data_IF_086603226291
#
_entry.id   IF_086603226291
#
_cell.length_a   1.000
_cell.length_b   1.000
_cell.length_c   1.000
_cell.angle_alpha   90.00
_cell.angle_beta   90.00
_cell.angle_gamma   90.00
#
_symmetry.space_group_name_H-M   'P 1'
#
loop_
_entity.id
_entity.type
_entity.pdbx_description
1 polymer ?
#
# COMPACT_ATOMS: atom_id res chain seq x y z
N UNK A 1 -6.16 -7.68 15.54
CA UNK A 1 -6.20 -9.05 16.21
C UNK A 1 -8.00 -9.31 15.83
N UNK A 2 -8.67 -7.82 16.47
CA UNK A 2 -10.41 -8.28 16.39
C UNK A 2 -11.05 -8.06 15.06
N UNK A 3 -10.77 -7.58 14.56
CA UNK A 3 -10.65 -7.09 13.18
C UNK A 3 -10.59 -8.63 12.10
N UNK A 4 -9.26 -9.23 12.27
CA UNK A 4 -8.89 -10.28 11.49
C UNK A 4 -9.86 -11.43 11.91
N UNK A 5 -9.97 -11.77 13.43
CA UNK A 5 -11.11 -12.54 13.49
C UNK A 5 -12.36 -12.39 13.34
N UNK A 6 -12.97 -11.24 13.34
CA UNK A 6 -14.59 -11.21 12.44
C UNK A 6 -14.26 -11.42 11.40
N UNK A 7 -13.29 -11.44 10.31
CA UNK A 7 -13.03 -11.56 9.13
C UNK A 7 -12.69 -13.17 9.09
N UNK A 8 -12.13 -13.91 9.76
CA UNK A 8 -12.22 -14.95 9.67
C UNK A 8 -13.64 -16.05 10.18
N UNK A 9 -14.33 -15.46 11.28
CA UNK A 9 -15.38 -16.24 11.50
C UNK A 9 -16.54 -15.88 10.26
N UNK A 10 -16.54 -14.90 9.50
CA UNK A 10 -17.54 -14.47 8.70
C UNK A 10 -16.78 -15.44 7.80
N UNK A 11 -15.73 -15.68 7.26
CA UNK A 11 -15.52 -16.53 5.70
C UNK A 11 -15.76 -17.74 5.95
N UNK A 12 -15.19 -18.26 7.34
CA UNK A 12 -15.57 -19.57 8.11
C UNK A 12 -17.16 -19.50 7.84
N UNK A 13 -18.10 -19.04 7.51
CA UNK A 13 -19.50 -19.34 7.41
C UNK A 13 -19.82 -18.85 6.43
N UNK A 14 -18.98 -19.09 5.05
CA UNK A 14 -19.18 -18.81 3.57
C UNK A 14 -19.39 -17.38 3.66
N UNK A 15 -19.10 -16.73 4.36
CA UNK A 15 -18.90 -15.06 4.11
C UNK A 15 -19.75 -14.24 4.40
N UNK A 16 -20.42 -12.92 4.55
CA UNK A 16 -20.64 -11.73 4.75
C UNK A 16 -19.98 -10.37 5.01
N UNK A 17 -20.56 -9.73 6.13
CA UNK A 17 -20.56 -8.30 6.11
C UNK A 17 -19.54 -8.58 7.77
N UNK A 18 -18.82 -7.98 7.65
CA UNK A 18 -17.74 -7.48 8.80
C UNK A 18 -17.58 -6.04 8.69
N UNK A 19 -18.99 -5.35 9.99
CA UNK A 19 -19.14 -4.26 10.10
C UNK A 19 -17.99 -3.42 11.13
N UNK A 20 -17.28 -2.34 10.61
CA UNK A 20 -16.42 -1.35 11.98
C UNK A 20 -17.31 0.10 12.06
N UNK A 21 -18.07 0.13 13.16
CA UNK A 21 -18.56 1.22 13.99
C UNK A 21 -17.92 2.35 13.39
N UNK A 22 -18.93 3.35 14.01
CA UNK A 22 -18.24 4.76 14.08
C UNK A 22 -17.38 4.73 15.03
N UNK A 23 -16.01 5.27 14.96
CA UNK A 23 -15.08 5.65 16.12
C UNK A 23 -14.00 5.68 15.32
N UNK A 24 -12.76 5.73 16.64
CA UNK A 24 -11.50 5.08 16.15
C UNK A 24 -10.90 4.46 16.45
N UNK A 25 -10.14 3.77 15.47
CA UNK A 25 -9.66 2.43 15.47
C UNK A 25 -8.69 2.57 15.15
N UNK A 26 -7.27 2.03 16.14
CA UNK A 26 -5.99 1.73 16.49
C UNK A 26 -5.94 0.13 15.66
N UNK A 27 -5.29 0.08 15.05
CA UNK A 27 -5.16 -1.58 14.09
C UNK A 27 -3.87 -2.23 13.54
N UNK A 28 -3.15 -3.08 13.37
CA UNK A 28 -2.42 -3.62 12.93
C UNK A 28 -2.85 -4.30 11.07
N UNK A 29 -1.84 -4.58 10.88
CA UNK A 29 -2.60 -4.86 8.92
C UNK A 29 -4.26 -5.95 9.36
N UNK A 30 -4.53 -5.86 8.78
CA UNK A 30 -6.17 -6.29 8.04
C UNK A 30 -6.05 -7.69 6.62
N UNK A 31 -6.03 -9.16 6.68
CA UNK A 31 -6.40 -9.93 5.72
C UNK A 31 -7.63 -10.15 5.60
N UNK A 32 -7.78 -9.60 4.20
CA UNK A 32 -9.34 -9.86 3.51
C UNK A 32 -9.26 -11.31 3.22
N UNK A 33 -10.80 -11.97 3.21
CA UNK A 33 -10.63 -13.31 2.94
C UNK A 33 -12.14 -13.68 1.97
N UNK A 34 -11.97 -14.33 1.04
CA UNK A 34 -13.13 -14.38 0.00
C UNK A 34 -14.61 -14.65 0.58
N UNK A 35 -15.37 -14.17 0.21
CA UNK A 35 -17.12 -13.98 0.99
C UNK A 35 -17.03 -12.75 1.82
N UNK A 36 -16.12 -12.03 1.71
CA UNK A 36 -16.15 -10.96 3.09
C UNK A 36 -16.76 -9.93 2.50
N UNK A 37 -17.19 -8.93 3.19
CA UNK A 37 -17.31 -7.29 2.84
C UNK A 37 -16.99 -6.82 3.74
N UNK A 38 -15.58 -5.84 4.14
CA UNK A 38 -15.26 -5.02 5.31
C UNK A 38 -15.73 -3.75 5.23
N UNK A 39 -17.11 -3.39 5.89
CA UNK A 39 -18.06 -2.52 5.90
C UNK A 39 -17.34 -1.36 7.25
N UNK A 40 -16.64 -0.39 7.05
CA UNK A 40 -16.64 0.76 7.76
C UNK A 40 -17.93 2.24 7.48
N UNK A 41 -18.35 1.77 8.80
CA UNK A 41 -19.49 3.10 9.23
C UNK A 41 -18.76 4.66 8.98
N UNK A 42 -19.83 5.60 8.44
CA UNK A 42 -19.92 7.09 8.58
C UNK A 42 -19.57 7.10 9.91
N UNK A 43 -17.83 7.95 9.66
CA UNK A 43 -17.04 8.66 11.03
C UNK A 43 -16.40 7.53 11.47
N UNK A 44 -15.93 5.95 11.25
CA UNK A 44 -15.03 5.41 11.22
C UNK A 44 -13.86 5.77 10.99
N UNK A 45 -12.65 6.22 11.97
CA UNK A 45 -11.57 6.31 11.81
C UNK A 45 -10.44 5.31 11.91
N UNK A 46 -10.14 4.55 11.02
CA UNK A 46 -8.95 3.46 10.96
C UNK A 46 -7.60 3.24 10.93
N UNK A 47 -7.21 3.85 11.88
CA UNK A 47 -5.41 4.01 11.90
C UNK A 47 -4.63 3.08 12.13
N UNK A 48 -3.44 2.50 11.24
CA UNK A 48 -2.43 1.64 11.07
C UNK A 48 -1.70 2.03 11.95
N UNK A 49 -1.39 1.22 12.81
CA UNK A 49 0.01 1.17 13.63
C UNK A 49 0.91 1.59 12.82
N UNK A 50 1.93 2.45 13.50
CA UNK A 50 3.47 2.57 13.33
C UNK A 50 4.01 1.85 13.58
N UNK A 51 3.90 1.13 14.59
CA UNK A 51 4.87 -0.21 15.08
C UNK A 51 5.26 -1.25 14.09
N UNK A 52 6.54 -1.11 13.21
CA UNK A 52 6.53 -1.46 12.44
C UNK A 52 6.78 -3.53 12.67
N UNK A 53 7.03 -3.72 13.94
CA UNK A 53 7.13 -5.25 14.60
C UNK A 53 5.90 -5.68 14.23
N UNK A 54 4.64 -5.17 13.77
CA UNK A 54 3.21 -5.90 13.24
C UNK A 54 3.19 -6.36 11.91
N UNK A 55 4.37 -5.57 11.38
CA UNK A 55 4.10 -5.40 9.84
C UNK A 55 5.49 -7.08 9.73
N UNK A 56 5.09 -8.01 9.50
CA UNK A 56 5.92 -8.95 8.92
C UNK A 56 6.83 -8.80 7.62
N UNK A 57 8.21 -8.89 7.44
CA UNK A 57 8.60 -8.81 5.55
C UNK A 57 8.03 -9.86 4.89
N UNK A 58 7.70 -9.45 3.89
CA UNK A 58 6.91 -10.36 2.76
C UNK A 58 7.50 -10.70 1.27
N UNK A 59 7.96 -11.53 0.30
CA UNK A 59 8.12 -11.35 -0.84
C UNK A 59 6.93 -11.29 -1.83
N UNK A 60 6.55 -9.91 -2.48
CA UNK A 60 5.68 -9.71 -3.22
C UNK A 60 6.03 -8.93 -4.29
N UNK A 61 4.93 -8.21 -5.15
CA UNK A 61 5.65 -7.14 -6.37
C UNK A 61 5.57 -6.12 -6.09
N UNK A 62 6.50 -5.14 -6.14
CA UNK A 62 6.93 -3.78 -6.45
C UNK A 62 7.36 -3.61 -7.68
N UNK A 63 7.07 -2.33 -8.42
CA UNK A 63 7.21 -1.66 -9.54
C UNK A 63 7.74 -2.88 -10.64
N UNK A 64 6.88 -4.11 -10.46
CA UNK A 64 6.52 -4.97 -11.49
C UNK A 64 7.98 -5.85 -10.90
N UNK A 65 8.72 -5.72 -10.20
CA UNK A 65 9.52 -6.71 -9.98
C UNK A 65 9.16 -7.10 -8.96
N UNK A 66 9.96 -8.97 -8.59
CA UNK A 66 9.94 -9.28 -7.13
C UNK A 66 10.94 -8.50 -6.03
N UNK A 67 9.82 -8.43 -5.36
CA UNK A 67 10.60 -7.50 -3.84
C UNK A 67 10.16 -8.11 -2.49
N UNK A 68 11.65 -7.36 -1.69
CA UNK A 68 11.02 -8.09 -0.23
C UNK A 68 10.15 -6.50 0.23
N UNK A 69 8.55 -6.59 0.74
CA UNK A 69 8.01 -5.30 1.42
C UNK A 69 7.46 -5.71 2.83
N UNK A 70 7.36 -5.00 3.75
CA UNK A 70 6.49 -5.26 4.63
C UNK A 70 5.38 -5.52 4.22
N UNK A 71 4.85 -6.56 5.33
CA UNK A 71 2.67 -6.57 4.91
C UNK A 71 2.38 -5.33 4.72
N UNK A 72 1.54 -5.49 3.73
CA UNK A 72 0.52 -4.44 3.55
C UNK A 72 -0.30 -4.14 5.07
N UNK A 73 -0.99 -2.23 5.30
CA UNK A 73 -1.99 -2.57 6.36
C UNK A 73 -3.03 -3.06 6.02
N UNK A 74 -3.79 -3.36 4.32
CA UNK A 74 -4.90 -3.90 3.75
C UNK A 74 -4.82 -4.82 2.71
N UNK A 75 -4.02 -6.38 3.15
CA UNK A 75 -3.80 -6.95 2.29
C UNK A 75 -5.06 -8.57 1.73
N UNK A 76 -5.02 -8.61 0.48
CA UNK A 76 -5.55 -10.00 0.00
C UNK A 76 -4.81 -10.71 -1.05
N UNK A 77 -4.78 -12.22 -0.55
CA UNK A 77 -3.96 -13.28 -1.89
C UNK A 77 -5.49 -13.65 -2.44
N UNK A 78 -5.02 -14.21 -3.53
CA UNK A 78 -6.19 -15.09 -3.71
C UNK A 78 -7.19 -15.39 -3.25
N UNK A 79 -7.93 -14.41 -3.68
CA UNK A 79 -9.47 -13.95 -2.81
C UNK A 79 -10.51 -13.74 -3.47
N UNK A 80 -11.55 -14.36 -3.79
CA UNK A 80 -12.61 -14.03 -4.75
C UNK A 80 -14.13 -13.16 -3.95
N UNK A 81 -14.79 -12.46 -4.58
CA UNK A 81 -15.59 -11.69 -3.39
C UNK A 81 -15.66 -10.91 -2.55
N UNK A 82 -14.33 -10.24 -2.77
CA UNK A 82 -14.45 -9.17 -1.27
C UNK A 82 -14.62 -7.86 -1.93
N UNK A 83 -14.82 -7.32 -0.83
CA UNK A 83 -15.21 -5.94 -0.86
C UNK A 83 -15.03 -4.94 0.76
N UNK A 84 -14.61 -3.95 -0.11
CA UNK A 84 -14.20 -2.51 1.28
C UNK A 84 -15.45 -1.46 1.03
N UNK A 85 -16.37 -1.51 1.77
CA UNK A 85 -17.84 -0.40 1.72
C UNK A 85 -18.02 0.48 2.62
N UNK A 86 -18.26 0.94 2.47
CA UNK A 86 -19.31 2.08 3.23
C UNK A 86 -18.60 3.71 3.51
N UNK A 87 -18.75 4.38 4.46
CA UNK A 87 -17.99 5.87 4.27
C UNK A 87 -17.12 6.09 5.22
N UNK A 88 -16.28 4.88 5.84
CA UNK A 88 -14.88 5.30 6.72
C UNK A 88 -13.81 5.63 5.90
N UNK A 89 -12.53 6.14 7.24
CA UNK A 89 -11.31 6.41 6.70
C UNK A 89 -10.44 5.45 7.37
N UNK A 90 -9.81 5.01 6.44
CA UNK A 90 -8.65 4.23 6.51
C UNK A 90 -6.92 5.12 6.67
N UNK A 91 -6.46 5.19 7.21
CA UNK A 91 -5.35 6.04 7.79
C UNK A 91 -4.17 5.13 7.92
N UNK A 92 -2.62 5.38 6.39
CA UNK A 92 -1.87 4.44 6.89
C UNK A 92 -0.82 4.64 7.40
N UNK A 93 -1.28 5.83 8.27
CA UNK A 93 -0.05 6.59 8.95
C UNK A 93 1.76 6.30 8.72
N UNK A 94 1.21 6.68 7.47
CA UNK A 94 2.65 7.00 6.78
C UNK A 94 4.04 7.38 6.77
N UNK A 95 3.81 8.52 7.43
CA UNK A 95 4.48 9.55 8.26
C UNK A 95 5.43 8.90 8.62
N UNK A 96 5.46 7.65 9.54
CA UNK A 96 6.89 7.23 10.09
C UNK A 96 7.45 5.96 9.32
N UNK A 97 7.38 5.88 7.53
CA UNK A 97 7.69 5.12 6.79
C UNK A 97 8.39 6.08 5.35
N UNK A 98 7.70 7.28 5.21
CA UNK A 98 7.91 8.01 4.26
C UNK A 98 9.38 8.72 4.33
N UNK A 99 10.86 8.87 3.52
CA UNK A 99 11.39 9.40 3.41
C UNK A 99 10.84 10.62 2.49
N UNK A 100 11.25 12.37 3.01
CA UNK A 100 11.01 13.50 2.59
C UNK A 100 12.32 13.95 2.10
N UNK A 101 11.25 14.56 0.72
CA UNK A 101 12.55 15.24 0.09
C UNK A 101 12.60 16.72 0.33
N UNK A 102 13.79 17.98 0.56
CA UNK A 102 13.91 18.87 1.00
C UNK A 102 13.05 19.99 0.35
N UNK A 103 12.95 19.56 -1.41
CA UNK A 103 12.59 20.52 -1.99
C UNK A 103 10.86 20.42 -2.27
N UNK A 104 10.40 19.49 -1.58
CA UNK A 104 9.19 19.65 -1.27
C UNK A 104 8.87 20.28 -0.12
N UNK A 105 9.42 20.89 0.43
CA UNK A 105 9.05 21.92 1.84
C UNK A 105 9.82 23.25 1.85
N UNK A 106 9.12 23.86 2.59
CA UNK A 106 9.49 25.23 2.78
C UNK A 106 10.51 25.48 3.99
N UNK A 107 11.47 25.95 4.07
CA UNK A 107 12.43 26.04 5.34
C UNK A 107 11.85 25.38 6.43
N UNK A 108 10.86 26.36 7.02
CA UNK A 108 10.29 26.85 7.98
C UNK A 108 9.70 24.79 7.98
N UNK A 109 8.88 24.43 7.09
CA UNK A 109 8.62 22.94 7.33
C UNK A 109 9.56 21.96 7.72
N UNK A 110 10.74 22.18 6.73
CA UNK A 110 12.18 21.37 6.61
C UNK A 110 12.16 21.20 8.44
N UNK A 111 12.65 22.16 8.76
CA UNK A 111 13.45 22.92 9.93
C UNK A 111 12.68 21.85 11.10
N UNK A 112 11.14 22.07 11.04
CA UNK A 112 10.36 21.57 12.09
C UNK A 112 10.49 19.81 11.95
N UNK A 113 10.51 19.41 10.63
CA UNK A 113 10.44 17.95 10.47
C UNK A 113 11.99 17.39 10.55
N UNK A 114 13.06 18.19 10.51
CA UNK A 114 14.68 17.75 11.01
C UNK A 114 14.61 17.83 12.43
N UNK A 115 13.80 19.11 13.55
CA UNK A 115 13.52 18.80 14.59
C UNK A 115 13.10 17.67 15.31
N UNK A 116 11.62 17.15 14.55
CA UNK A 116 11.01 16.32 15.00
C UNK A 116 11.45 14.65 15.27
N UNK A 117 13.07 14.54 14.86
CA UNK A 117 13.61 13.54 15.09
C UNK A 117 14.67 12.83 13.45
N UNK A 118 14.30 11.71 13.32
CA UNK A 118 14.78 10.67 12.21
C UNK A 118 16.49 11.33 11.84
N UNK A 119 16.83 11.27 10.76
CA UNK A 119 18.14 11.57 10.24
C UNK A 119 17.76 12.14 8.96
N UNK A 120 19.32 12.75 8.46
CA UNK A 120 18.91 13.97 7.33
C UNK A 120 20.27 12.58 6.26
N UNK A 121 20.18 12.70 5.10
CA UNK A 121 21.47 12.30 4.19
C UNK A 121 22.37 13.27 4.25
N UNK A 122 23.57 12.42 3.93
CA UNK A 122 24.61 13.50 4.15
C UNK A 122 24.76 14.87 2.79
N UNK A 123 24.33 14.54 1.71
CA UNK A 123 23.92 16.04 1.28
C UNK A 123 22.89 17.00 1.88
N UNK A 124 22.38 16.53 2.75
CA UNK A 124 21.23 17.24 3.36
C UNK A 124 19.97 17.93 2.83
N UNK A 125 19.50 16.75 1.54
CA UNK A 125 18.76 16.74 0.73
C UNK A 125 17.37 15.53 1.19
N UNK A 126 17.77 14.66 1.81
CA UNK A 126 16.58 13.56 2.37
C UNK A 126 16.64 13.91 3.39
N UNK A 127 15.56 13.45 4.14
CA UNK A 127 14.83 13.28 5.74
C UNK A 127 14.37 12.01 5.58
N UNK A 128 15.28 10.92 6.51
CA UNK A 128 14.88 9.34 6.42
C UNK A 128 14.01 9.31 8.34
N UNK A 129 13.03 8.57 8.55
CA UNK A 129 12.21 8.03 9.34
C UNK A 129 12.87 7.57 10.55
N UNK A 130 14.09 7.02 10.40
CA UNK A 130 15.11 6.52 10.98
C UNK A 130 16.27 6.10 10.51
N UNK A 131 17.21 6.15 11.50
CA UNK A 131 19.03 5.27 11.01
C UNK A 131 18.93 4.10 9.65
N UNK A 132 17.80 3.07 10.36
CA UNK A 132 17.55 1.95 9.29
C UNK A 132 17.15 2.34 8.14
N UNK A 133 16.30 3.30 7.85
CA UNK A 133 15.84 3.64 6.65
C UNK A 133 16.96 4.55 5.56
N UNK A 134 17.86 5.56 6.29
CA UNK A 134 19.04 5.84 5.60
C UNK A 134 20.08 4.65 5.60
N UNK A 135 20.77 3.74 5.98
CA UNK A 135 21.39 2.63 5.73
C UNK A 135 20.88 2.14 4.69
N UNK A 136 19.52 1.54 4.66
CA UNK A 136 19.15 1.21 3.32
C UNK A 136 19.16 1.91 2.19
N UNK A 137 19.04 3.21 2.33
CA UNK A 137 19.14 4.04 0.60
C UNK A 137 20.47 4.20 0.52
N UNK A 138 21.37 4.44 1.13
CA UNK A 138 22.62 4.60 0.80
C UNK A 138 23.25 2.50 -0.09
N UNK A 139 22.84 1.38 0.88
CA UNK A 139 23.15 0.41 0.38
C UNK A 139 22.41 -0.21 -1.30
N UNK A 140 21.02 0.25 -1.35
CA UNK A 140 20.21 -0.04 -2.19
C UNK A 140 20.52 0.92 -4.09
N UNK A 141 21.31 2.47 -3.27
CA UNK A 141 22.04 2.89 -4.20
C UNK A 141 22.59 2.41 -5.02
N UNK A 142 23.65 1.98 -4.81
CA UNK A 142 24.88 1.38 -5.17
C UNK A 142 24.65 -0.23 -5.48
N UNK A 143 24.03 -0.77 -5.35
CA UNK A 143 23.50 -2.46 -5.36
C UNK A 143 22.70 -3.06 -6.46
N UNK A 144 23.57 -2.78 -8.02
CA UNK A 144 23.03 -3.67 -9.02
C UNK A 144 22.45 -5.02 -7.86
N UNK A 145 22.76 -6.33 -8.41
CA UNK A 145 22.47 -7.93 -7.98
C UNK A 145 22.80 -8.14 -6.40
N UNK A 146 23.14 -7.40 -5.41
CA UNK A 146 23.94 -7.33 -4.07
C UNK A 146 22.76 -7.48 -3.11
N UNK A 147 21.26 -7.61 -3.65
CA UNK A 147 20.24 -7.42 -2.83
C UNK A 147 20.10 -9.20 -2.20
N UNK A 148 21.10 -10.43 -2.95
CA UNK A 148 20.58 -11.31 -2.49
C UNK A 148 21.69 -11.99 -1.61
N UNK A 149 22.49 -11.10 -0.91
CA UNK A 149 23.19 -11.00 0.21
C UNK A 149 22.64 -10.77 1.55
N UNK A 150 22.33 -10.13 1.18
CA UNK A 150 20.92 -9.29 2.76
C UNK A 150 20.81 -10.55 3.63
N UNK A 151 21.24 -10.48 4.71
CA UNK A 151 20.51 -11.20 5.26
C UNK A 151 19.39 -11.08 6.21
N UNK A 152 18.68 -12.20 6.87
CA UNK A 152 17.18 -11.76 7.45
C UNK A 152 17.18 -10.60 8.61
N UNK A 153 18.10 -10.47 9.51
CA UNK A 153 18.43 -9.48 10.20
C UNK A 153 18.91 -7.86 9.93
N UNK A 154 19.63 -8.16 9.48
CA UNK A 154 19.91 -7.16 8.26
C UNK A 154 18.56 -5.95 7.65
N UNK A 155 17.51 -7.29 7.08
CA UNK A 155 16.71 -6.79 6.19
C UNK A 155 15.35 -6.12 7.37
N UNK A 156 15.67 -6.86 8.77
CA UNK A 156 14.96 -6.55 9.94
C UNK A 156 15.49 -4.78 10.28
N UNK A 157 16.97 -4.77 10.47
CA UNK A 157 17.29 -3.15 10.91
C UNK A 157 16.98 -2.44 9.74
N UNK A 158 16.62 -2.81 8.84
CA UNK A 158 16.40 -1.70 7.22
C UNK A 158 14.93 -1.92 7.07
N UNK A 159 13.92 -2.50 7.58
CA UNK A 159 12.03 -2.63 7.25
C UNK A 159 11.92 -1.50 7.38
N UNK A 160 11.88 -0.12 7.84
CA UNK A 160 10.86 0.93 7.56
C UNK A 160 11.63 1.31 6.15
N UNK A 161 12.63 1.10 5.40
CA UNK A 161 12.88 0.82 4.05
C UNK A 161 12.01 0.20 2.85
N UNK A 162 11.53 -0.88 3.37
CA UNK A 162 10.13 -1.83 2.96
C UNK A 162 8.99 -1.06 3.10
N UNK A 163 8.83 -0.13 2.69
CA UNK A 163 8.09 0.71 2.80
C UNK A 163 6.36 -0.51 2.23
N UNK A 164 5.18 -0.61 3.20
CA UNK A 164 4.38 -1.27 2.27
C UNK A 164 3.01 -0.21 1.43
N UNK A 165 2.37 -0.77 0.53
CA UNK A 165 1.74 0.06 0.01
C UNK A 165 0.36 -0.16 0.93
N UNK A 166 -0.69 0.83 0.76
CA UNK A 166 -1.53 0.71 2.36
C UNK A 166 -2.26 -0.43 1.82
N UNK A 167 -3.20 -0.69 0.27
CA UNK A 167 -3.91 -1.83 -0.13
C UNK A 167 -3.11 -2.19 -1.21
N UNK A 168 -2.99 -3.40 -0.91
CA UNK A 168 -2.54 -4.64 -1.58
C UNK A 168 -3.44 -6.23 -1.84
N UNK A 169 -3.70 -5.86 -3.07
CA UNK A 169 -4.58 -7.27 -3.78
C UNK A 169 -3.92 -7.94 -4.46
N UNK A 170 -3.63 -9.76 -4.48
CA UNK A 170 -2.98 -10.26 -5.64
C UNK A 170 -3.76 -10.84 -6.32
N UNK A 171 -3.55 -11.77 -7.63
CA UNK A 171 -4.52 -12.38 -8.04
C UNK A 171 -6.17 -13.23 -7.40
N UNK A 172 -6.44 -12.10 -7.26
CA UNK A 172 -7.65 -12.03 -6.89
C UNK A 172 -8.72 -11.65 -7.82
N UNK A 173 -10.21 -12.06 -7.48
CA UNK A 173 -11.01 -12.01 -8.89
C UNK A 173 -12.75 -11.34 -7.92
N UNK A 174 -13.43 -10.42 -8.78
CA UNK A 174 -14.94 -10.00 -8.19
C UNK A 174 -14.36 -8.84 -6.62
N UNK A 175 -13.92 -8.50 -7.02
CA UNK A 175 -13.31 -7.02 -6.14
C UNK A 175 -14.22 -5.41 -6.05
N UNK A 176 -14.59 -5.29 -4.97
CA UNK A 176 -15.37 -4.05 -5.11
C UNK A 176 -14.73 -3.21 -3.91
N UNK A 177 -14.47 -1.99 -4.23
CA UNK A 177 -14.47 -0.39 -3.51
C UNK A 177 -15.38 0.26 -3.85
N UNK A 178 -16.14 0.68 -2.99
CA UNK A 178 -17.03 1.74 -2.71
C UNK A 178 -17.36 2.64 -1.16
N UNK A 179 -17.14 3.85 -1.91
CA UNK A 179 -17.54 5.20 -0.69
C UNK A 179 -16.59 5.02 0.24
N UNK A 180 -15.52 4.59 0.59
CA UNK A 180 -14.36 4.31 1.55
C UNK A 180 -13.31 5.57 1.06
N UNK A 181 -12.50 5.96 2.14
CA UNK A 181 -11.37 6.83 1.72
C UNK A 181 -10.09 6.37 2.47
N UNK A 182 -9.06 6.28 2.01
CA UNK A 182 -7.77 5.66 1.89
C UNK A 182 -6.69 7.33 1.96
N UNK A 183 -6.29 7.14 2.80
CA UNK A 183 -4.97 8.17 3.13
C UNK A 183 -4.15 7.78 3.91
N UNK A 184 -3.03 9.17 3.26
CA UNK A 184 -1.31 8.93 4.45
C UNK A 184 -1.10 7.64 4.46
N UNK A 185 -0.79 7.18 2.80
CA UNK A 185 -0.05 5.25 2.45
C UNK A 185 1.63 5.96 2.88
N UNK A 186 2.14 4.83 3.89
CA UNK A 186 3.39 4.66 3.22
C UNK A 186 4.31 4.67 2.17
N UNK A 187 3.98 3.75 0.90
CA UNK A 187 3.82 3.91 -0.10
C UNK A 187 2.93 4.44 -1.10
N UNK A 188 3.21 3.61 -2.28
CA UNK A 188 1.90 3.61 -3.45
C UNK A 188 0.47 3.30 -2.38
N UNK A 189 -0.65 4.17 -2.55
CA UNK A 189 -1.84 3.69 -1.75
C UNK A 189 -2.94 2.60 -2.16
N UNK A 190 -3.36 2.44 -3.42
CA UNK A 190 -3.67 1.28 -3.53
C UNK A 190 -3.47 0.37 -5.02
N UNK A 191 -2.77 -0.91 -5.36
CA UNK A 191 -2.30 -1.76 -5.32
C UNK A 191 -3.48 -3.01 -5.67
N UNK A 192 -3.90 -2.85 -6.61
CA UNK A 192 -4.42 -4.39 -7.49
C UNK A 192 -3.48 -4.65 -8.36
N UNK A 193 -3.11 -6.30 -8.33
CA UNK A 193 -2.01 -6.39 -9.07
C UNK A 193 -2.77 -8.29 -9.61
N UNK A 194 -2.29 -8.04 -11.03
CA UNK A 194 -3.60 -9.46 -11.25
C UNK A 194 -4.10 -9.54 -11.10
N UNK A 195 -5.28 -9.52 -10.89
CA UNK A 195 -6.92 -9.00 -10.53
C UNK A 195 -8.03 -8.87 -11.47
N UNK A 196 -8.94 -9.43 -11.63
CA UNK A 196 -9.98 -9.13 -12.53
C UNK A 196 -11.31 -9.13 -11.66
N UNK A 197 -12.08 -8.81 -12.54
CA UNK A 197 -13.38 -7.94 -12.40
C UNK A 197 -13.24 -6.82 -11.34
N UNK A 198 -12.45 -5.77 -11.33
CA UNK A 198 -12.83 -4.37 -9.91
C UNK A 198 -12.89 -3.92 -10.52
N UNK A 199 -13.94 -3.16 -9.24
CA UNK A 199 -14.54 -1.72 -9.47
C UNK A 199 -14.58 -0.93 -8.02
N UNK A 200 -13.78 0.01 -8.60
CA UNK A 200 -13.68 1.44 -7.66
C UNK A 200 -15.35 2.05 -8.29
N UNK A 201 -15.89 2.39 -7.20
CA UNK A 201 -16.56 3.38 -7.54
C UNK A 201 -17.05 4.37 -6.06
N UNK A 202 -16.51 5.58 -6.08
CA UNK A 202 -16.80 6.94 -4.55
C UNK A 202 -16.13 6.85 -3.78
N UNK A 203 -14.88 5.99 -4.33
CA UNK A 203 -13.36 5.72 -3.56
C UNK A 203 -12.39 7.14 -3.38
N UNK A 204 -11.90 7.73 -2.97
CA UNK A 204 -11.15 8.56 -2.19
C UNK A 204 -9.73 8.34 -1.90
N UNK A 205 -8.80 9.03 -2.41
CA UNK A 205 -7.36 8.51 -2.08
C UNK A 205 -6.70 10.06 -1.99
N UNK A 206 -6.35 9.92 -0.64
CA UNK A 206 -5.63 11.57 0.34
C UNK A 206 -3.91 11.14 0.56
N UNK A 207 -3.18 11.41 -0.20
CA UNK A 207 -1.77 11.61 -0.05
C UNK A 207 -1.33 12.71 -0.01
N UNK A 208 -0.28 13.43 1.28
CA UNK A 208 0.65 14.30 1.35
C UNK A 208 1.17 14.60 -0.07
N UNK A 209 1.13 16.10 -0.39
CA UNK A 209 2.03 16.40 -1.92
C UNK A 209 3.58 16.34 -1.83
N UNK A 210 4.35 15.94 -0.65
CA UNK A 210 5.49 15.36 -0.22
C UNK A 210 5.88 14.02 -0.29
N UNK A 211 4.69 13.22 -0.10
CA UNK A 211 4.60 11.82 -0.18
C UNK A 211 5.47 11.45 -1.51
N UNK A 212 6.65 10.91 -0.71
CA UNK A 212 7.34 10.25 -2.53
C UNK A 212 6.84 8.52 -2.73
N UNK A 213 6.72 8.65 -3.92
CA UNK A 213 6.18 7.16 -4.51
C UNK A 213 4.46 7.27 -3.63
N UNK A 214 4.07 8.12 -3.48
CA UNK A 214 2.60 8.68 -2.90
C UNK A 214 1.43 8.53 -4.11
N UNK A 215 1.50 7.41 -5.08
CA UNK A 215 0.82 7.31 -5.38
C UNK A 215 -0.28 7.08 -5.28
N UNK A 216 -1.55 7.47 -5.77
CA UNK A 216 -3.26 7.06 -5.15
C UNK A 216 -3.41 5.55 -5.79
N UNK A 217 -3.53 5.24 -7.35
CA UNK A 217 -3.97 3.76 -7.64
C UNK A 217 -2.83 3.27 -8.51
N UNK A 218 -2.41 2.13 -8.28
CA UNK A 218 -1.59 1.62 -9.37
C UNK A 218 -2.11 0.33 -9.83
N UNK A 219 -2.82 0.11 -10.90
CA UNK A 219 -3.49 -0.87 -11.29
C UNK A 219 -2.19 -1.61 -12.36
N UNK A 220 -1.95 -3.23 -11.81
CA UNK A 220 -1.12 -3.60 -12.63
C UNK A 220 -1.86 -5.03 -12.84
N UNK A 221 -1.54 -5.16 -14.43
CA UNK A 221 -2.03 -6.46 -15.18
C UNK A 221 -2.99 -7.50 -14.70
N UNK A 222 -4.32 -5.91 -14.32
CA UNK A 222 -5.75 -6.79 -13.91
C UNK A 222 -6.38 -6.18 -15.21
N UNK A 223 -7.60 -6.94 -15.06
CA UNK A 223 -8.43 -7.29 -16.13
C UNK A 223 -10.02 -7.05 -15.95
N UNK A 224 -10.56 -5.90 -16.85
CA UNK A 224 -12.31 -6.08 -16.21
C UNK A 224 -12.30 -4.76 -15.19
N UNK A 225 -11.72 -3.66 -15.26
CA UNK A 225 -11.33 -3.02 -14.16
C UNK A 225 -12.44 -1.43 -14.56
N UNK A 226 -12.95 -1.08 -13.57
CA UNK A 226 -14.15 0.45 -13.69
C UNK A 226 -13.48 0.73 -12.38
N UNK A 227 -13.47 2.11 -13.27
CA UNK A 227 -13.27 3.08 -12.17
C UNK A 227 -14.28 4.67 -12.39
N UNK A 228 -14.96 4.38 -11.20
CA UNK A 228 -16.26 5.78 -11.62
C UNK A 228 -16.35 6.81 -10.54
N UNK A 229 -16.55 7.63 -10.53
CA UNK A 229 -16.80 8.54 -9.23
C UNK A 229 -15.77 8.77 -8.45
N UNK A 230 -14.68 8.96 -8.75
CA UNK A 230 -13.60 8.64 -7.78
C UNK A 230 -12.55 9.80 -8.13
N UNK A 231 -12.08 9.77 -6.38
CA UNK A 231 -11.35 11.32 -6.58
C UNK A 231 -9.51 10.85 -5.51
N UNK A 232 -8.83 11.29 -6.57
CA UNK A 232 -7.45 11.16 -6.30
C UNK A 232 -6.69 12.37 -6.30
N UNK A 233 -6.30 12.62 -4.95
CA UNK A 233 -5.21 13.77 -4.53
C UNK A 233 -3.78 13.05 -3.99
N UNK A 234 -2.85 12.95 -4.76
CA UNK A 234 -1.72 12.29 -4.52
C UNK A 234 -0.79 13.45 -4.31
N UNK A 235 0.34 12.48 -3.69
CA UNK A 235 1.96 12.94 -4.17
C UNK A 235 2.48 12.46 -4.84
N UNK A 236 2.15 12.08 -5.99
CA UNK A 236 2.69 11.12 -6.91
C UNK A 236 1.79 10.80 -8.31
N UNK A 237 1.90 10.31 -8.84
CA UNK A 237 0.57 10.31 -10.11
C UNK A 237 -0.54 9.63 -9.25
N UNK A 238 -1.70 10.10 -9.83
CA UNK A 238 -2.85 9.88 -9.46
C UNK A 238 -3.05 8.69 -9.98
N UNK A 239 -3.73 7.94 -11.02
CA UNK A 239 -3.90 6.51 -11.82
C UNK A 239 -2.66 6.16 -12.53
N UNK A 240 -2.14 5.14 -12.49
CA UNK A 240 -1.29 4.27 -13.04
C UNK A 240 -1.80 2.79 -13.67
N UNK A 241 -1.59 2.47 -15.07
CA UNK A 241 -1.66 1.50 -15.41
C UNK A 241 -0.28 0.77 -15.73
N UNK A 242 0.05 -0.62 -15.17
CA UNK A 242 1.19 -0.89 -15.25
C UNK A 242 1.06 -2.53 -15.15
N UNK A 243 2.02 -2.93 -16.25
CA UNK A 243 2.09 -4.70 -17.01
C UNK A 243 3.15 -5.35 -16.18
N UNK A 244 4.08 -5.18 -15.30
CA UNK A 244 5.10 -5.33 -14.85
C UNK A 244 6.34 -5.04 -15.48
N UNK A 245 7.86 -5.45 -15.23
CA UNK A 245 8.67 -4.75 -15.66
C UNK A 245 9.59 -6.40 -15.86
N UNK A 246 10.55 -6.12 -16.94
CA UNK A 246 11.68 -7.03 -16.78
C UNK A 246 11.33 -8.59 -17.32
N UNK A 247 11.99 -9.18 -17.00
CA UNK A 247 11.81 -10.87 -16.63
C UNK A 247 10.58 -11.31 -16.08
N UNK A 248 10.60 -11.05 -14.53
CA UNK A 248 9.05 -10.83 -13.63
C UNK A 248 8.14 -10.41 -14.26
N UNK A 249 7.85 -9.18 -15.09
CA UNK A 249 6.65 -8.80 -15.59
C UNK A 249 6.22 -9.70 -16.71
N UNK A 250 7.35 -10.27 -17.47
CA UNK A 250 6.94 -11.51 -18.52
C UNK A 250 6.49 -12.33 -17.92
N UNK A 251 7.17 -12.76 -16.79
CA UNK A 251 6.45 -13.97 -15.89
C UNK A 251 4.77 -13.94 -15.34
N UNK A 252 4.99 -13.15 -15.07
CA UNK A 252 3.75 -13.02 -14.47
C UNK A 252 2.69 -12.81 -15.03
N UNK A 253 2.86 -12.21 -16.14
CA UNK A 253 1.68 -11.97 -17.17
C UNK A 253 1.47 -13.27 -18.43
N UNK A 254 2.47 -13.76 -18.11
CA UNK A 254 2.51 -15.34 -19.10
C UNK A 254 2.85 -15.28 -20.69
N UNK A 255 2.73 -14.36 -21.18
CA UNK A 255 3.02 -13.73 -22.70
C UNK A 255 4.02 -12.90 -22.78
N UNK A 256 4.56 -13.26 -23.82
CA UNK A 256 5.91 -11.88 -24.53
C UNK A 256 4.81 -10.73 -24.85
N UNK A 257 3.92 -10.79 -25.25
CA UNK A 257 3.38 -9.59 -26.02
C UNK A 257 2.02 -9.21 -24.59
N UNK A 258 2.35 -7.57 -24.17
CA UNK A 258 1.47 -7.75 -22.95
C UNK A 258 0.24 -6.60 -23.67
N UNK A 259 -0.60 -7.77 -23.68
CA UNK A 259 -2.00 -7.27 -23.92
C UNK A 259 -3.17 -7.23 -22.91
N UNK A 260 -2.79 -7.32 -21.64
CA UNK A 260 -3.58 -7.12 -21.00
C UNK A 260 -3.82 -5.15 -20.91
N UNK A 261 -4.53 -4.50 -22.01
CA UNK A 261 -5.45 -3.63 -21.67
C UNK A 261 -6.33 -3.25 -20.73
N UNK A 262 -6.16 -2.63 -19.41
CA UNK A 262 -7.06 -2.46 -18.69
C UNK A 262 -8.29 -1.76 -19.57
N UNK A 263 -9.61 -2.12 -19.28
CA UNK A 263 -10.14 -1.55 -20.04
C UNK A 263 -10.96 -0.17 -18.89
N UNK A 264 -10.59 1.02 -18.83
CA UNK A 264 -11.19 1.59 -17.72
C UNK A 264 -12.54 2.46 -18.51
N UNK A 265 -13.58 2.47 -18.08
CA UNK A 265 -14.84 3.11 -18.67
C UNK A 265 -15.11 4.28 -17.49
#
# INVERSE_FOLDING_TARGET
>A
EAINNAIKAVHDKGGGKVVIPEGLWLTGPIVLQSNVNLHAEKNALIVFSSDTSLYPIITTSFEGLDAKRCQSPISAMNAENIAITGYGVFDGAGDRWRPVKKDKMTDRQWKNLVNSGGKVDENGKVWYPNEGALKASVLMAGSGDKRTEITSEEWEDMKSWLRPVLLSIVKSKKILLEGVTFKNSPSWCLHPLSCESLILNDVKVFNPWYSQNGDALDVESCKNVLIANCFFDAGDDAICLKSGKDEDGRRENGAPDCQYLSKIA
#
